data_IF_754700899269
#
_entry.id   IF_754700899269
#
_cell.length_a   1.000
_cell.length_b   1.000
_cell.length_c   1.000
_cell.angle_alpha   90.00
_cell.angle_beta   90.00
_cell.angle_gamma   90.00
#
_symmetry.space_group_name_H-M   'P 1'
#
loop_
_entity.id
_entity.type
_entity.pdbx_description
1 polymer ?
#
# COMPACT_ATOMS: atom_id res chain seq x y z
N UNK A 1 -11.11 -19.41 -48.37
CA UNK A 1 -11.71 -19.26 -47.56
C UNK A 1 -11.66 -19.78 -46.42
N UNK A 2 -10.90 -19.57 -45.54
CA UNK A 2 -11.61 -18.95 -44.48
C UNK A 2 -11.90 -19.69 -42.53
N UNK A 3 -10.92 -20.51 -42.48
CA UNK A 3 -10.68 -21.23 -41.43
C UNK A 3 -11.51 -20.19 -39.94
N UNK A 4 -12.43 -20.78 -39.34
CA UNK A 4 -12.94 -19.67 -38.35
C UNK A 4 -12.13 -20.09 -36.89
N UNK A 5 -11.23 -18.88 -36.28
CA UNK A 5 -10.59 -19.33 -35.60
C UNK A 5 -11.59 -19.06 -35.27
N UNK A 6 -12.04 -19.66 -33.66
CA UNK A 6 -13.26 -18.99 -32.25
C UNK A 6 -11.97 -18.92 -30.98
N UNK A 7 -12.10 -17.53 -31.22
CA UNK A 7 -11.83 -16.84 -30.14
C UNK A 7 -12.47 -16.93 -28.37
N UNK A 8 -11.87 -18.23 -27.59
CA UNK A 8 -12.23 -18.07 -26.77
C UNK A 8 -12.43 -17.14 -25.54
N UNK A 9 -13.62 -16.31 -25.20
CA UNK A 9 -13.78 -15.10 -24.74
C UNK A 9 -13.23 -16.33 -23.40
N UNK A 10 -12.12 -16.11 -22.67
CA UNK A 10 -11.34 -16.08 -21.19
C UNK A 10 -11.90 -15.12 -20.23
N UNK A 11 -13.09 -14.70 -20.34
CA UNK A 11 -14.06 -13.87 -18.87
C UNK A 11 -12.90 -13.91 -18.04
N UNK A 12 -12.26 -12.73 -17.82
CA UNK A 12 -11.27 -12.74 -16.59
C UNK A 12 -12.67 -12.37 -15.11
N UNK A 13 -12.28 -13.41 -14.40
CA UNK A 13 -13.36 -13.27 -13.32
C UNK A 13 -12.47 -12.67 -12.18
N UNK A 14 -12.89 -11.64 -12.34
CA UNK A 14 -12.19 -10.28 -11.13
C UNK A 14 -12.91 -11.06 -9.83
N UNK A 15 -12.09 -11.82 -9.15
CA UNK A 15 -11.81 -12.17 -7.86
C UNK A 15 -11.83 -10.52 -6.94
N UNK A 16 -13.06 -10.41 -6.42
CA UNK A 16 -13.21 -9.36 -5.44
C UNK A 16 -12.53 -9.73 -4.38
N UNK A 17 -10.92 -9.96 -4.49
CA UNK A 17 -9.88 -10.16 -3.02
C UNK A 17 -10.22 -9.19 -2.08
N UNK A 18 -10.29 -9.45 -0.64
CA UNK A 18 -10.81 -8.25 0.51
C UNK A 18 -9.16 -8.05 0.90
N UNK A 19 -8.66 -6.75 1.31
CA UNK A 19 -8.06 -6.01 1.60
C UNK A 19 -8.14 -5.26 3.36
N UNK A 20 -7.47 -5.68 4.09
CA UNK A 20 -8.22 -5.60 5.32
C UNK A 20 -7.70 -4.08 6.18
N UNK A 21 -8.30 -3.24 6.21
CA UNK A 21 -8.05 -1.47 6.83
C UNK A 21 -7.77 -1.61 7.73
N UNK A 22 -6.33 -1.04 8.27
CA UNK A 22 -6.31 -0.62 9.90
C UNK A 22 -7.21 0.57 9.78
N UNK A 23 -7.38 0.41 11.48
CA UNK A 23 -8.61 1.27 11.98
C UNK A 23 -8.26 3.00 11.74
N UNK A 24 -6.52 3.29 11.40
CA UNK A 24 -6.28 4.53 11.01
C UNK A 24 -6.55 5.21 9.36
N UNK A 25 -6.44 4.07 8.79
CA UNK A 25 -7.21 3.96 7.57
C UNK A 25 -8.53 4.47 7.32
N UNK A 26 -9.33 3.32 8.49
CA UNK A 26 -11.00 3.56 8.36
C UNK A 26 -11.02 5.06 8.61
N UNK A 27 -11.14 5.25 9.55
CA UNK A 27 -10.70 6.28 10.26
C UNK A 27 -10.57 7.53 9.46
N UNK A 28 -9.90 8.08 8.37
CA UNK A 28 -9.23 8.81 7.12
C UNK A 28 -10.31 8.41 5.94
N UNK A 29 -10.82 7.32 5.88
CA UNK A 29 -11.82 6.56 5.11
C UNK A 29 -13.17 7.79 5.11
N UNK A 30 -13.67 7.62 6.30
CA UNK A 30 -14.71 7.97 6.96
C UNK A 30 -14.80 9.74 7.27
N UNK A 31 -13.50 10.35 7.43
CA UNK A 31 -13.59 11.41 7.09
C UNK A 31 -13.71 12.03 5.86
N UNK A 32 -12.98 11.36 4.77
CA UNK A 32 -13.07 11.77 3.41
C UNK A 32 -14.55 11.75 3.21
N UNK A 33 -15.06 10.53 3.00
CA UNK A 33 -16.27 10.61 2.34
C UNK A 33 -17.49 11.50 3.50
N UNK A 34 -17.36 11.84 4.62
CA UNK A 34 -18.09 12.59 5.31
C UNK A 34 -17.95 14.35 4.18
N UNK A 35 -16.29 14.48 4.15
CA UNK A 35 -16.10 15.87 3.53
C UNK A 35 -16.65 15.81 1.90
N UNK A 36 -16.87 14.46 1.26
CA UNK A 36 -17.88 14.61 -0.40
C UNK A 36 -19.06 14.42 0.47
N UNK A 37 -19.58 14.32 1.46
CA UNK A 37 -21.17 14.56 1.82
C UNK A 37 -21.72 12.61 1.17
N UNK A 38 -20.87 11.72 1.55
CA UNK A 38 -20.93 10.52 0.91
C UNK A 38 -21.34 9.46 2.15
N UNK A 39 -22.09 8.20 2.17
CA UNK A 39 -22.56 7.72 3.54
C UNK A 39 -21.40 6.95 4.24
N UNK A 40 -21.13 6.89 4.95
CA UNK A 40 -19.48 6.14 5.84
C UNK A 40 -20.06 4.44 6.42
N UNK A 41 -21.28 4.34 6.57
CA UNK A 41 -22.02 2.95 6.50
C UNK A 41 -21.57 2.34 5.29
N UNK A 42 -21.17 1.32 5.37
CA UNK A 42 -21.07 0.21 4.20
C UNK A 42 -22.02 -0.16 3.33
N UNK A 43 -23.32 -0.36 4.08
CA UNK A 43 -24.81 -0.85 3.58
C UNK A 43 -25.05 0.37 2.49
N UNK A 44 -24.41 1.65 2.84
CA UNK A 44 -25.54 2.96 2.20
C UNK A 44 -24.73 2.82 0.87
N UNK A 45 -23.28 2.51 0.75
CA UNK A 45 -22.19 2.36 -0.14
C UNK A 45 -22.83 2.02 -1.89
N UNK A 46 -22.84 3.21 -3.06
CA UNK A 46 -22.55 3.04 -4.23
C UNK A 46 -21.80 1.99 -4.70
N UNK A 47 -21.41 1.14 -5.24
CA UNK A 47 -20.09 0.83 -6.12
C UNK A 47 -19.98 1.22 -7.22
N UNK A 48 -20.83 2.01 -7.65
CA UNK A 48 -20.75 3.00 -8.90
C UNK A 48 -19.98 4.36 -8.40
N UNK A 49 -19.82 4.69 -7.30
CA UNK A 49 -19.85 5.85 -6.22
C UNK A 49 -17.99 5.81 -6.85
N UNK A 50 -17.41 6.88 -6.90
CA UNK A 50 -16.12 6.83 -7.85
C UNK A 50 -15.37 6.88 -5.77
N UNK A 51 -14.24 6.52 -5.48
CA UNK A 51 -13.77 6.80 -4.18
C UNK A 51 -13.00 7.62 -4.57
N UNK A 52 -12.45 8.05 -4.93
CA UNK A 52 -11.00 9.41 -5.76
C UNK A 52 -11.34 9.85 -6.78
N UNK A 53 -11.88 10.97 -6.74
CA UNK A 53 -12.00 11.79 -7.95
C UNK A 53 -11.61 12.85 -8.82
N UNK A 54 -11.37 13.00 -9.40
CA UNK A 54 -10.38 14.02 -10.17
C UNK A 54 -10.89 15.30 -9.41
N UNK A 55 -10.01 16.58 -9.64
CA UNK A 55 -10.87 17.84 -9.21
C UNK A 55 -11.30 18.44 -9.86
N UNK A 56 -11.40 18.22 -10.96
CA UNK A 56 -11.77 19.10 -12.45
C UNK A 56 -13.49 18.45 -12.54
N UNK A 57 -13.46 17.66 -12.42
CA UNK A 57 -15.15 16.23 -12.31
C UNK A 57 -15.14 15.26 -11.05
N UNK A 58 -16.41 15.94 -10.55
CA UNK A 58 -17.22 15.25 -9.21
C UNK A 58 -17.30 13.75 -9.68
N UNK A 59 -17.78 13.43 -10.68
CA UNK A 59 -17.87 12.28 -11.26
C UNK A 59 -17.06 11.38 -11.98
N UNK A 60 -16.25 11.89 -12.44
CA UNK A 60 -14.66 11.14 -12.68
C UNK A 60 -13.86 10.60 -12.19
N UNK A 61 -13.54 9.33 -11.88
CA UNK A 61 -12.33 8.34 -11.25
C UNK A 61 -11.13 9.34 -11.68
N UNK A 62 -10.44 9.55 -10.17
CA UNK A 62 -8.78 10.10 -10.37
C UNK A 62 -8.24 8.98 -11.75
N UNK A 63 -7.42 9.41 -12.26
CA UNK A 63 -6.09 9.00 -13.15
C UNK A 63 -5.20 8.49 -12.25
N UNK A 64 -5.21 7.14 -12.57
CA UNK A 64 -3.59 6.63 -12.09
C UNK A 64 -2.12 7.55 -12.09
N UNK A 65 -1.88 7.98 -13.33
CA UNK A 65 -1.24 8.68 -13.39
C UNK A 65 -0.90 10.42 -12.52
N UNK A 66 -1.97 11.16 -12.43
CA UNK A 66 -2.36 12.28 -12.06
C UNK A 66 -2.38 12.24 -10.48
N UNK A 67 -3.08 10.96 -9.58
CA UNK A 67 -2.51 10.30 -8.61
C UNK A 67 -1.16 10.17 -8.32
N UNK A 68 -0.18 9.34 -9.33
CA UNK A 68 1.18 9.46 -9.21
C UNK A 68 1.81 11.20 -8.80
N UNK A 69 1.23 11.81 -9.71
CA UNK A 69 1.91 12.68 -10.13
C UNK A 69 1.11 13.95 -8.62
N UNK A 70 -0.17 13.66 -8.00
CA UNK A 70 -0.01 14.34 -6.76
C UNK A 70 0.73 13.44 -5.79
N UNK A 71 0.62 12.88 -5.48
CA UNK A 71 2.10 11.99 -4.73
C UNK A 71 3.47 12.33 -4.58
N UNK A 72 4.04 12.48 -5.98
CA UNK A 72 5.32 12.96 -5.70
C UNK A 72 5.57 14.51 -5.60
N UNK A 73 4.49 15.28 -5.87
CA UNK A 73 4.38 16.47 -5.59
C UNK A 73 4.36 16.74 -3.68
N UNK A 74 3.52 15.46 -3.58
CA UNK A 74 3.79 15.99 -1.77
C UNK A 74 4.62 15.42 -1.12
N UNK A 75 5.73 14.37 -1.91
CA UNK A 75 6.48 13.94 -1.38
C UNK A 75 8.07 15.09 -1.37
N UNK A 76 7.81 16.02 -3.09
CA UNK A 76 8.48 17.00 -2.64
C UNK A 76 8.47 18.17 -1.84
N UNK A 77 7.12 18.60 -1.97
CA UNK A 77 7.03 19.43 -0.66
C UNK A 77 7.32 19.17 0.81
N UNK A 78 6.91 17.93 1.28
CA UNK A 78 7.29 17.72 2.92
C UNK A 78 8.98 17.13 2.67
N UNK A 79 9.91 17.44 2.28
CA UNK A 79 10.99 16.79 1.56
C UNK A 79 11.86 18.60 1.71
N UNK A 80 10.99 19.72 1.27
CA UNK A 80 11.40 21.08 1.38
C UNK A 80 11.23 21.39 2.32
N UNK A 81 10.23 21.17 3.13
CA UNK A 81 9.76 21.58 4.57
C UNK A 81 10.31 21.32 6.01
N UNK A 82 10.83 20.01 5.29
CA UNK A 82 12.36 19.58 6.43
C UNK A 82 13.50 19.43 5.87
N UNK A 83 14.09 20.01 4.91
CA UNK A 83 15.36 20.17 4.47
C UNK A 83 16.32 20.67 5.41
N UNK A 84 16.04 21.86 5.83
CA UNK A 84 17.42 22.28 6.89
C UNK A 84 17.24 21.51 8.23
N UNK A 85 16.31 21.00 8.74
CA UNK A 85 16.52 20.06 10.07
C UNK A 85 16.83 18.56 9.80
N UNK A 86 16.20 18.37 8.57
CA UNK A 86 16.75 16.61 8.36
C UNK A 86 16.81 16.49 6.74
N UNK A 87 17.94 17.16 6.27
CA UNK A 87 18.89 16.74 5.26
C UNK A 87 18.38 15.37 4.56
N UNK A 88 19.28 14.88 5.75
CA UNK A 88 19.31 12.80 4.85
C UNK A 88 17.78 12.55 4.55
N UNK A 89 16.65 13.16 5.81
CA UNK A 89 15.73 12.75 5.17
C UNK A 89 14.81 13.11 4.49
N UNK A 90 14.81 14.64 4.08
CA UNK A 90 14.67 14.93 2.98
C UNK A 90 14.72 14.50 1.59
N UNK A 91 15.75 14.42 1.29
CA UNK A 91 16.76 13.57 0.30
C UNK A 91 16.01 11.97 -0.17
N UNK A 92 15.44 11.69 0.89
CA UNK A 92 14.81 10.50 0.54
C UNK A 92 13.60 10.23 -0.12
N UNK A 93 12.72 11.66 0.99
CA UNK A 93 11.70 12.09 0.32
C UNK A 93 11.44 12.46 -1.12
N UNK A 94 12.26 12.90 -1.52
CA UNK A 94 12.46 13.59 -3.06
C UNK A 94 12.74 12.30 -3.90
N UNK A 95 13.24 10.88 -3.49
CA UNK A 95 13.10 9.61 -3.98
C UNK A 95 11.42 9.57 -4.26
N UNK A 96 10.90 8.99 -2.81
CA UNK A 96 9.65 8.84 -2.92
C UNK A 96 8.43 8.43 -3.80
N UNK A 97 8.16 7.61 -3.87
CA UNK A 97 6.96 7.09 -4.99
C UNK A 97 5.75 6.41 -4.17
N UNK A 98 4.58 6.34 -4.88
CA UNK A 98 3.13 5.27 -4.63
C UNK A 98 3.86 4.02 -3.85
N UNK A 99 5.04 3.33 -4.73
CA UNK A 99 5.13 1.85 -4.56
C UNK A 99 6.05 2.16 -3.19
N UNK A 100 7.09 2.88 -3.25
CA UNK A 100 7.68 3.29 -2.17
C UNK A 100 6.88 3.27 -0.74
N UNK A 101 5.45 4.16 -0.77
CA UNK A 101 4.80 3.87 0.57
C UNK A 101 3.98 2.54 0.64
N UNK A 102 3.98 1.57 -0.36
CA UNK A 102 3.31 0.22 -0.30
C UNK A 102 4.36 -0.90 0.09
N UNK A 103 6.16 0.00 -0.21
CA UNK A 103 7.15 -1.23 0.64
C UNK A 103 7.43 -0.31 2.36
N UNK A 104 6.93 0.58 2.65
CA UNK A 104 7.21 1.33 3.98
C UNK A 104 6.02 0.14 4.60
N UNK A 105 4.62 0.50 4.06
CA UNK A 105 3.72 -0.30 4.98
C UNK A 105 4.05 -1.76 4.78
N UNK A 106 4.83 -2.98 4.20
CA UNK A 106 5.21 -3.92 4.22
C UNK A 106 5.82 -4.14 5.32
N UNK A 107 7.23 -3.53 5.54
CA UNK A 107 8.19 -3.22 5.98
C UNK A 107 8.21 -2.97 7.55
N UNK A 108 6.94 -2.01 7.65
CA UNK A 108 6.30 -1.76 8.21
C UNK A 108 5.57 -2.43 9.89
N UNK A 109 4.78 -3.01 9.10
CA UNK A 109 4.04 -4.21 9.49
C UNK A 109 4.76 -5.43 9.56
N UNK A 110 5.88 -5.71 9.40
CA UNK A 110 6.55 -7.15 9.90
C UNK A 110 7.25 -6.62 10.99
N UNK A 111 8.15 -5.69 10.68
CA UNK A 111 8.54 -4.89 11.94
C UNK A 111 8.25 -4.96 13.13
N UNK A 112 6.75 -4.56 13.22
CA UNK A 112 5.41 -4.43 14.39
C UNK A 112 4.97 -6.15 14.83
N UNK A 113 5.65 -7.02 13.54
CA UNK A 113 4.94 -8.36 14.47
C UNK A 113 3.86 -9.00 13.67
N UNK A 114 3.61 -8.48 12.55
CA UNK A 114 2.56 -9.01 11.59
C UNK A 114 2.94 -10.25 11.00
N UNK A 115 2.11 -11.36 11.01
CA UNK A 115 2.45 -12.43 10.12
C UNK A 115 3.04 -12.09 8.67
N UNK A 116 3.78 -12.85 8.06
CA UNK A 116 4.24 -12.83 6.83
C UNK A 116 3.14 -13.38 5.60
N UNK A 117 2.27 -14.25 5.74
CA UNK A 117 1.08 -14.55 5.26
C UNK A 117 0.04 -13.36 5.54
N UNK A 118 -0.33 -12.82 6.15
CA UNK A 118 -1.03 -11.60 6.58
C UNK A 118 -0.65 -10.77 5.19
N UNK A 119 0.81 -10.48 5.59
CA UNK A 119 0.85 -8.82 4.67
C UNK A 119 0.75 -9.08 3.45
N UNK A 120 1.81 -10.70 2.81
CA UNK A 120 1.55 -10.90 1.81
C UNK A 120 0.16 -10.89 1.06
N UNK A 121 -1.26 -11.13 1.52
CA UNK A 121 -2.17 -11.53 1.75
C UNK A 121 -2.83 -10.01 1.48
N UNK A 122 -2.70 -9.09 2.32
CA UNK A 122 -3.03 -7.83 2.24
C UNK A 122 -2.87 -7.01 1.13
N UNK A 123 -1.28 -7.41 0.48
CA UNK A 123 -0.29 -6.71 -0.75
C UNK A 123 -1.34 -7.12 -1.52
N UNK A 124 -1.80 -8.65 -1.79
CA UNK A 124 -1.97 -9.68 -2.80
C UNK A 124 -1.23 -9.70 -3.73
N UNK A 125 0.07 -10.11 -3.23
CA UNK A 125 1.21 -11.02 -3.49
C UNK A 125 0.97 -12.04 -4.18
N UNK A 126 1.12 -12.51 -5.51
CA UNK A 126 0.33 -14.26 -6.02
C UNK A 126 1.97 -15.23 -5.08
N UNK A 127 2.84 -14.72 -4.76
CA UNK A 127 4.20 -15.38 -3.49
C UNK A 127 4.33 -15.06 -2.64
N UNK A 128 4.44 -15.96 -1.58
CA UNK A 128 5.00 -15.34 -0.69
C UNK A 128 7.09 -14.78 -0.28
N UNK A 129 7.08 -15.83 -1.51
CA UNK A 129 8.74 -15.46 -1.64
C UNK A 129 8.67 -13.72 -2.60
N UNK A 130 7.94 -13.09 -2.42
CA UNK A 130 8.04 -11.50 -3.41
C UNK A 130 7.39 -10.77 -2.26
N UNK A 131 6.90 -11.34 -0.68
CA UNK A 131 6.73 -10.37 -0.01
C UNK A 131 7.78 -10.83 1.41
N UNK A 132 8.86 -11.90 1.34
CA UNK A 132 10.27 -12.12 1.79
C UNK A 132 10.65 -11.40 1.58
N UNK A 133 11.34 -10.73 0.41
CA UNK A 133 12.02 -9.94 0.50
C UNK A 133 11.84 -8.35 1.22
N UNK A 134 10.99 -8.50 1.73
CA UNK A 134 10.71 -7.06 3.05
C UNK A 134 11.49 -7.97 4.37
N UNK A 135 11.75 -9.26 4.36
CA UNK A 135 12.39 -9.45 5.60
C UNK A 135 13.62 -8.96 5.95
N UNK A 136 14.60 -8.93 4.27
CA UNK A 136 16.02 -8.15 4.07
C UNK A 136 16.89 -7.44 5.07
N UNK A 137 15.44 -6.63 5.14
CA UNK A 137 15.84 -5.65 6.34
C UNK A 137 16.11 -5.81 7.84
N UNK A 138 15.56 -6.64 7.70
CA UNK A 138 15.92 -7.37 9.57
C UNK A 138 16.93 -8.46 10.03
N UNK A 139 17.54 -8.64 8.69
CA UNK A 139 18.55 -10.04 8.82
C UNK A 139 19.70 -9.86 10.28
N UNK A 140 20.02 -8.58 9.86
CA UNK A 140 20.89 -8.22 11.70
C UNK A 140 20.10 -8.39 12.87
N UNK A 141 18.95 -8.23 12.71
CA UNK A 141 17.67 -7.98 14.14
C UNK A 141 17.48 -9.49 14.58
N UNK A 142 17.59 -10.33 13.22
CA UNK A 142 17.61 -12.03 13.07
C UNK A 142 18.59 -12.91 13.90
N UNK A 143 19.76 -12.09 13.06
CA UNK A 143 21.02 -12.44 13.81
C UNK A 143 21.30 -12.42 15.28
N UNK A 144 20.71 -11.03 16.03
CA UNK A 144 20.94 -10.71 17.33
C UNK A 144 19.93 -11.72 18.00
N UNK A 145 18.42 -11.71 17.50
CA UNK A 145 17.70 -12.46 18.40
C UNK A 145 18.25 -14.26 18.50
N UNK A 146 18.47 -14.71 17.46
CA UNK A 146 19.30 -15.96 17.23
C UNK A 146 20.54 -16.12 18.80
N UNK A 147 21.18 -15.22 18.41
CA UNK A 147 22.01 -15.33 19.52
C UNK A 147 21.24 -14.93 20.59
N UNK A 148 20.56 -14.38 20.77
CA UNK A 148 20.24 -14.23 22.37
C UNK A 148 19.14 -15.38 22.41
N UNK A 149 18.57 -16.11 21.98
CA UNK A 149 18.09 -17.02 22.37
C UNK A 149 18.78 -18.41 22.72
N UNK A 150 19.97 -18.73 21.34
CA UNK A 150 20.75 -20.01 22.15
C UNK A 150 21.98 -19.73 22.82
N UNK A 151 22.10 -18.16 23.32
CA UNK A 151 23.35 -17.81 24.37
C UNK A 151 23.43 -19.29 25.36
N UNK A 152 24.24 -19.82 25.45
CA UNK A 152 24.70 -21.08 26.47
C UNK A 152 24.55 -20.03 27.46
N UNK A 153 23.71 -20.57 28.69
CA UNK A 153 23.69 -20.53 30.00
C UNK A 153 24.94 -20.79 30.34
N UNK A 154 26.10 -19.67 30.68
CA UNK A 154 27.21 -19.97 31.90
C UNK A 154 27.20 -21.03 32.78
N UNK A 155 27.94 -21.97 33.07
CA UNK A 155 27.20 -22.96 34.09
C UNK A 155 28.93 -22.74 34.21
#
# INVERSE_FOLDING_TARGET
MSRSCRRSDRRRRHFALRCTLPSLARTALDQYLLQRGLPVTPERWSPATPLVVSLEDDDAHIESTRLWRVMRRFFVLAADAIQDERPATAEKLRRASPHWMRHTHASHALARGAELIMVRDNLRHASISTTSTYLHSDEVQRARQFDQAFRSRDL
#
